data_IF_249339795188
#
_entry.id   IF_249339795188
#
_cell.length_a   1.000
_cell.length_b   1.000
_cell.length_c   1.000
_cell.angle_alpha   90.00
_cell.angle_beta   90.00
_cell.angle_gamma   90.00
#
_symmetry.space_group_name_H-M   'P 1'
#
loop_
_entity.id
_entity.type
_entity.pdbx_description
1 polymer ?
#
# COMPACT_ATOMS: atom_id res chain seq x y z
N UNK A 1 -89.68 35.87 -90.71
CA UNK A 1 -89.07 36.62 -89.82
C UNK A 1 -89.14 36.74 -88.56
N UNK A 2 -89.82 36.05 -88.25
CA UNK A 2 -90.17 36.42 -86.75
C UNK A 2 -89.95 34.62 -85.58
N UNK A 3 -88.90 34.12 -86.04
CA UNK A 3 -87.89 33.00 -85.47
C UNK A 3 -86.93 33.47 -84.84
N UNK A 4 -86.12 34.81 -85.18
CA UNK A 4 -84.82 35.38 -84.53
C UNK A 4 -85.15 35.86 -83.38
N UNK A 5 -86.32 35.86 -82.66
CA UNK A 5 -86.81 36.21 -80.97
C UNK A 5 -86.36 35.97 -80.28
N UNK A 6 -85.97 34.63 -79.68
CA UNK A 6 -85.83 33.68 -78.97
C UNK A 6 -84.04 33.15 -78.94
N UNK A 7 -83.25 33.81 -79.58
CA UNK A 7 -81.69 33.83 -79.76
C UNK A 7 -80.99 34.32 -78.65
N UNK A 8 -80.66 34.19 -77.59
CA UNK A 8 -79.69 35.04 -76.61
C UNK A 8 -78.84 35.08 -76.93
N UNK A 9 -77.99 36.84 -77.80
CA UNK A 9 -76.96 37.14 -78.44
C UNK A 9 -76.14 36.56 -77.13
N UNK A 10 -75.13 35.61 -77.53
CA UNK A 10 -73.77 35.40 -76.73
C UNK A 10 -73.50 36.53 -76.80
N UNK A 11 -72.78 37.43 -75.53
CA UNK A 11 -71.93 38.84 -75.79
C UNK A 11 -70.50 37.97 -75.67
N UNK A 12 -70.14 37.66 -76.44
CA UNK A 12 -68.84 37.47 -76.98
C UNK A 12 -67.65 38.46 -76.86
N UNK A 13 -67.84 39.71 -76.47
CA UNK A 13 -67.15 40.47 -75.59
C UNK A 13 -66.74 40.32 -74.55
N UNK A 14 -67.80 39.87 -73.54
CA UNK A 14 -67.43 39.43 -72.09
C UNK A 14 -66.93 37.87 -71.83
N UNK A 15 -66.99 37.35 -72.35
CA UNK A 15 -66.41 36.02 -73.09
C UNK A 15 -65.02 35.93 -72.96
N UNK A 16 -64.76 36.36 -73.62
CA UNK A 16 -63.16 37.10 -74.18
C UNK A 16 -62.50 37.88 -73.47
N UNK A 17 -62.86 38.66 -72.55
CA UNK A 17 -63.00 38.92 -71.53
C UNK A 17 -62.64 38.34 -69.98
N UNK A 18 -63.01 37.63 -69.61
CA UNK A 18 -63.10 36.51 -68.78
C UNK A 18 -62.19 35.49 -68.88
N UNK A 19 -61.90 35.38 -70.28
CA UNK A 19 -60.87 34.13 -70.49
C UNK A 19 -59.34 34.80 -70.60
N UNK A 20 -59.18 36.42 -70.78
CA UNK A 20 -57.83 37.03 -70.38
C UNK A 20 -57.68 37.21 -69.03
N UNK A 21 -59.04 37.63 -68.17
CA UNK A 21 -58.67 37.06 -66.43
C UNK A 21 -57.91 36.42 -66.21
N UNK A 22 -58.91 35.01 -66.52
CA UNK A 22 -58.55 33.46 -66.16
C UNK A 22 -56.82 33.26 -66.58
N UNK A 23 -56.51 33.73 -67.79
CA UNK A 23 -55.25 33.75 -68.01
C UNK A 23 -54.18 34.63 -67.83
N UNK A 24 -54.45 35.40 -67.21
CA UNK A 24 -54.02 36.68 -66.62
C UNK A 24 -53.65 35.83 -64.65
N UNK A 25 -54.64 35.15 -64.18
CA UNK A 25 -54.42 34.50 -63.41
C UNK A 25 -53.49 33.13 -63.01
N UNK A 26 -53.48 32.43 -63.99
CA UNK A 26 -52.95 31.33 -64.30
C UNK A 26 -51.45 31.56 -64.59
N UNK A 27 -51.32 32.42 -65.14
CA UNK A 27 -49.60 33.41 -65.49
C UNK A 27 -49.52 33.56 -64.01
N UNK A 28 -50.30 33.84 -62.92
CA UNK A 28 -49.69 34.64 -61.82
C UNK A 28 -49.27 33.81 -61.10
N UNK A 29 -50.23 32.55 -60.70
CA UNK A 29 -49.98 31.20 -59.81
C UNK A 29 -48.90 30.64 -60.82
N UNK A 30 -48.58 30.94 -61.85
CA UNK A 30 -47.00 29.81 -62.46
C UNK A 30 -45.76 30.62 -62.14
N UNK A 31 -46.27 31.71 -62.25
CA UNK A 31 -44.85 32.80 -62.30
C UNK A 31 -44.62 32.95 -60.25
N UNK A 32 -45.67 32.67 -59.46
CA UNK A 32 -45.14 33.06 -58.46
C UNK A 32 -45.06 31.40 -57.64
N UNK A 33 -46.22 30.55 -57.51
CA UNK A 33 -45.83 29.05 -56.70
C UNK A 33 -44.97 28.50 -57.48
N UNK A 34 -44.82 28.31 -58.65
CA UNK A 34 -43.62 27.45 -59.40
C UNK A 34 -42.31 28.09 -58.81
N UNK A 35 -42.00 29.46 -58.78
CA UNK A 35 -40.79 29.93 -58.44
C UNK A 35 -40.69 30.02 -57.15
N UNK A 36 -41.57 30.06 -56.24
CA UNK A 36 -40.99 29.66 -54.86
C UNK A 36 -40.81 28.12 -54.44
N UNK A 37 -42.03 27.43 -55.13
CA UNK A 37 -41.69 26.14 -55.22
C UNK A 37 -40.05 25.50 -55.32
N UNK A 38 -39.21 26.07 -56.93
CA UNK A 38 -38.51 25.97 -57.20
C UNK A 38 -37.12 26.34 -56.47
N UNK A 39 -37.30 27.51 -55.89
CA UNK A 39 -36.31 28.03 -54.53
C UNK A 39 -36.48 26.88 -53.42
N UNK A 40 -37.43 26.98 -53.29
CA UNK A 40 -37.83 25.81 -51.56
C UNK A 40 -36.98 24.35 -52.36
N UNK A 41 -37.02 24.38 -53.66
CA UNK A 41 -36.50 22.79 -53.48
C UNK A 41 -34.93 23.14 -53.38
N UNK A 42 -34.29 24.57 -54.39
CA UNK A 42 -32.72 24.28 -54.12
C UNK A 42 -32.07 24.55 -52.64
N UNK A 43 -33.01 25.15 -51.76
CA UNK A 43 -32.81 25.63 -51.03
C UNK A 43 -32.45 23.82 -49.79
N UNK A 44 -33.58 23.11 -50.58
CA UNK A 44 -33.20 21.85 -49.94
C UNK A 44 -32.04 20.29 -50.16
N UNK A 45 -31.70 21.08 -51.28
CA UNK A 45 -30.86 20.38 -51.51
C UNK A 45 -29.69 20.97 -51.51
N UNK A 46 -29.37 22.40 -50.83
CA UNK A 46 -28.19 22.62 -50.63
C UNK A 46 -28.07 22.01 -49.25
N UNK A 47 -28.89 21.78 -48.60
CA UNK A 47 -28.77 21.24 -47.23
C UNK A 47 -28.93 20.11 -47.50
N UNK A 48 -29.41 19.10 -48.12
CA UNK A 48 -28.87 17.46 -48.67
C UNK A 48 -27.12 17.32 -48.79
N UNK A 49 -26.79 18.53 -49.86
CA UNK A 49 -25.71 18.44 -49.83
C UNK A 49 -24.64 18.40 -48.88
N UNK A 50 -24.86 19.50 -48.00
CA UNK A 50 -23.80 19.63 -46.69
C UNK A 50 -24.16 18.76 -45.96
N UNK A 51 -25.07 18.08 -45.66
CA UNK A 51 -25.30 16.51 -44.49
C UNK A 51 -24.51 15.66 -45.17
N UNK A 52 -24.57 15.09 -46.48
CA UNK A 52 -23.39 14.20 -47.52
C UNK A 52 -22.14 14.66 -47.55
N UNK A 53 -21.99 15.86 -47.49
CA UNK A 53 -20.32 16.12 -48.06
C UNK A 53 -19.58 16.47 -46.57
N UNK A 54 -20.27 16.96 -45.66
CA UNK A 54 -19.54 17.71 -44.46
C UNK A 54 -19.92 17.09 -43.41
N UNK A 55 -20.69 16.13 -43.00
CA UNK A 55 -21.42 16.45 -42.14
C UNK A 55 -20.91 14.60 -41.67
N UNK A 56 -21.38 14.09 -43.07
CA UNK A 56 -21.31 12.56 -42.84
C UNK A 56 -20.23 12.15 -42.71
N UNK A 57 -18.97 12.58 -43.53
CA UNK A 57 -17.32 12.24 -43.59
C UNK A 57 -17.04 12.50 -41.92
N UNK A 58 -17.13 13.66 -41.77
CA UNK A 58 -16.85 13.91 -40.26
C UNK A 58 -17.15 13.18 -38.94
N UNK A 59 -18.28 12.57 -39.18
CA UNK A 59 -19.36 11.56 -38.25
C UNK A 59 -18.51 10.28 -39.30
N UNK A 60 -18.04 9.35 -39.86
CA UNK A 60 -17.43 8.89 -40.33
C UNK A 60 -15.68 8.75 -39.84
N UNK A 61 -15.17 10.20 -39.60
CA UNK A 61 -13.82 9.96 -39.02
C UNK A 61 -13.79 9.89 -37.93
N UNK A 62 -14.76 10.60 -36.91
CA UNK A 62 -15.32 10.52 -35.76
C UNK A 62 -15.38 9.13 -35.23
N UNK A 63 -15.70 8.00 -36.36
CA UNK A 63 -15.90 6.37 -35.98
C UNK A 63 -14.94 5.65 -35.59
N UNK A 64 -13.81 6.45 -36.62
CA UNK A 64 -12.92 5.38 -37.22
C UNK A 64 -11.78 6.19 -35.88
N UNK A 65 -11.85 7.25 -35.37
CA UNK A 65 -10.61 7.62 -34.21
C UNK A 65 -11.41 6.77 -33.41
N UNK A 66 -12.81 6.46 -32.53
CA UNK A 66 -13.34 5.87 -31.42
C UNK A 66 -12.98 4.67 -31.68
N UNK A 67 -13.13 3.65 -32.96
CA UNK A 67 -12.72 2.19 -33.38
C UNK A 67 -11.19 2.16 -32.67
N UNK A 68 -10.54 3.00 -33.28
CA UNK A 68 -8.54 2.83 -32.71
C UNK A 68 -8.65 3.10 -31.07
N UNK A 69 -9.19 4.51 -30.31
CA UNK A 69 -9.12 3.91 -29.14
C UNK A 69 -9.87 3.09 -28.76
N UNK A 70 -10.47 2.47 -28.48
CA UNK A 70 -11.41 1.36 -28.12
C UNK A 70 -10.54 0.09 -28.55
N UNK A 71 -9.73 -0.41 -29.66
CA UNK A 71 -8.50 -1.20 -30.17
C UNK A 71 -7.14 -1.37 -29.52
N UNK A 72 -6.78 0.45 -28.88
CA UNK A 72 -6.12 0.16 -28.30
C UNK A 72 -5.90 -0.11 -27.06
N UNK A 73 -7.21 0.16 -26.39
CA UNK A 73 -7.87 -0.13 -25.03
C UNK A 73 -7.99 -2.00 -24.72
N UNK A 74 -8.71 -2.47 -25.79
CA UNK A 74 -8.82 -3.91 -25.59
C UNK A 74 -6.98 -4.44 -25.58
N UNK A 75 -6.10 -3.48 -26.30
CA UNK A 75 -4.87 -4.34 -26.43
C UNK A 75 -4.25 -4.18 -25.06
N UNK A 76 -4.75 -3.49 -24.26
CA UNK A 76 -3.94 -3.23 -22.66
C UNK A 76 -4.29 -5.07 -22.10
N UNK A 77 -2.94 -5.80 -22.14
CA UNK A 77 -2.56 -6.74 -21.42
C UNK A 77 -3.16 -6.71 -20.13
N UNK A 78 -4.40 -6.46 -19.38
CA UNK A 78 -4.97 -6.67 -18.01
C UNK A 78 -4.00 -7.93 -17.26
N UNK A 79 -3.98 -8.51 -18.07
CA UNK A 79 -3.74 -10.32 -17.19
C UNK A 79 -2.25 -10.08 -16.73
N UNK A 80 -1.56 -9.35 -17.91
CA UNK A 80 0.12 -9.05 -17.58
C UNK A 80 0.41 -8.20 -16.62
N UNK A 81 -0.67 -7.26 -16.48
CA UNK A 81 -0.93 -6.33 -15.50
C UNK A 81 -1.19 -6.89 -14.03
N UNK A 82 -1.85 -7.70 -14.46
CA UNK A 82 -2.51 -8.67 -12.68
C UNK A 82 -1.37 -9.57 -12.34
N UNK A 83 -0.94 -10.10 -13.16
CA UNK A 83 0.29 -10.96 -12.53
C UNK A 83 1.25 -10.23 -12.51
N UNK A 84 1.47 -8.96 -12.66
CA UNK A 84 2.92 -8.07 -11.99
C UNK A 84 2.59 -8.04 -10.70
N UNK A 85 1.04 -7.29 -10.92
CA UNK A 85 0.60 -6.84 -9.18
C UNK A 85 0.77 -7.87 -8.54
N UNK A 86 0.18 -9.23 -8.62
CA UNK A 86 0.12 -10.40 -7.57
C UNK A 86 1.69 -10.72 -7.27
N UNK A 87 2.64 -10.40 -8.00
CA UNK A 87 4.29 -10.72 -7.88
C UNK A 87 4.98 -9.96 -6.75
N UNK A 88 4.37 -8.31 -7.32
CA UNK A 88 4.44 -7.16 -6.08
C UNK A 88 4.16 -7.55 -4.69
N UNK A 89 2.46 -8.00 -4.55
CA UNK A 89 2.08 -7.87 -3.49
C UNK A 89 2.87 -9.12 -2.67
N UNK A 90 3.45 -10.07 -3.31
CA UNK A 90 4.10 -11.68 -2.92
C UNK A 90 5.02 -11.11 -2.30
N UNK A 91 6.19 -9.96 -3.09
CA UNK A 91 7.68 -9.94 -2.48
C UNK A 91 7.47 -8.80 -1.14
N UNK A 92 6.23 -7.82 -1.32
CA UNK A 92 6.16 -6.86 -0.43
C UNK A 92 6.03 -7.68 1.62
N UNK A 93 4.95 -9.33 1.24
CA UNK A 93 4.90 -9.94 2.10
C UNK A 93 5.84 -10.22 2.98
N UNK A 94 6.43 -11.02 1.75
CA UNK A 94 8.05 -11.62 1.73
C UNK A 94 9.04 -10.86 2.75
N UNK A 95 9.23 -9.34 2.21
CA UNK A 95 9.92 -8.09 2.79
C UNK A 95 9.03 -7.84 4.24
N UNK A 96 8.21 -7.98 4.74
CA UNK A 96 7.37 -7.83 5.82
C UNK A 96 8.17 -8.24 6.85
N UNK A 97 7.80 -9.83 6.50
CA UNK A 97 7.76 -11.36 7.21
C UNK A 97 9.43 -11.50 7.46
N UNK A 98 10.20 -10.21 6.93
CA UNK A 98 11.75 -10.95 6.69
C UNK A 98 12.98 -9.92 7.85
N UNK A 99 11.80 -8.85 9.00
CA UNK A 99 12.52 -8.10 9.70
C UNK A 99 12.43 -8.73 10.90
N UNK A 100 13.27 -9.36 11.80
CA UNK A 100 13.40 -10.08 13.22
C UNK A 100 14.25 -9.11 13.87
N UNK A 101 13.56 -8.82 15.09
CA UNK A 101 14.42 -7.98 16.04
C UNK A 101 15.46 -8.80 16.89
N UNK A 102 16.81 -8.33 16.80
CA UNK A 102 17.62 -9.06 17.43
C UNK A 102 18.43 -8.30 18.65
N UNK A 103 19.00 -9.00 19.77
CA UNK A 103 19.78 -8.43 20.62
C UNK A 103 21.39 -8.04 20.22
N UNK A 104 22.20 -6.69 20.35
CA UNK A 104 23.22 -6.72 20.42
C UNK A 104 23.95 -6.47 21.28
N UNK A 105 25.12 -7.11 22.23
CA UNK A 105 26.07 -6.62 23.45
C UNK A 105 25.84 -5.22 23.12
N UNK A 106 25.80 -4.37 24.05
CA UNK A 106 26.46 -3.01 24.36
C UNK A 106 26.11 -2.71 25.61
N UNK A 107 26.63 -1.40 25.92
CA UNK A 107 26.47 -0.79 27.46
C UNK A 107 25.05 -0.67 28.30
N UNK A 108 24.16 -0.09 26.99
CA UNK A 108 22.70 -0.03 27.52
C UNK A 108 22.10 -0.84 28.44
N UNK A 109 21.97 -0.65 29.72
CA UNK A 109 20.74 -1.64 30.41
C UNK A 109 19.24 -1.88 30.07
N UNK A 110 19.07 -3.05 29.88
CA UNK A 110 18.09 -3.77 28.97
C UNK A 110 16.84 -4.40 30.36
N UNK A 111 17.74 -4.76 31.25
CA UNK A 111 17.59 -5.57 32.52
C UNK A 111 17.78 -5.74 33.17
N UNK A 112 17.27 -5.38 34.87
CA UNK A 112 18.33 -5.38 36.15
C UNK A 112 17.55 -6.37 37.14
N UNK A 113 18.55 -6.77 38.13
CA UNK A 113 18.01 -7.04 39.17
C UNK A 113 19.26 -6.28 40.09
N UNK A 114 19.00 -5.12 40.60
CA UNK A 114 20.41 -4.54 41.35
C UNK A 114 20.40 -5.00 42.72
N UNK A 115 19.47 -5.87 43.31
CA UNK A 115 18.99 -6.08 44.87
C UNK A 115 20.79 -6.92 45.18
N UNK A 116 21.26 -6.36 46.74
CA UNK A 116 22.43 -7.54 47.11
C UNK A 116 21.54 -9.14 47.62
N UNK A 117 22.20 -10.29 47.15
CA UNK A 117 21.61 -11.34 47.85
C UNK A 117 22.96 -12.06 47.98
N UNK A 118 22.94 -12.92 49.24
CA UNK A 118 23.77 -13.40 49.69
C UNK A 118 23.35 -15.23 49.89
N UNK A 119 25.00 -15.94 49.69
CA UNK A 119 24.77 -17.49 49.99
C UNK A 119 26.10 -18.27 50.96
N UNK A 120 25.99 -18.53 52.11
CA UNK A 120 26.78 -19.59 52.62
C UNK A 120 27.35 -21.02 51.99
N UNK A 121 26.47 -21.10 50.95
CA UNK A 121 26.55 -22.56 50.45
C UNK A 121 27.76 -22.33 49.65
N UNK A 122 28.63 -23.87 49.99
CA UNK A 122 29.81 -24.46 49.34
C UNK A 122 28.95 -25.01 47.62
N UNK A 123 27.94 -25.09 47.34
CA UNK A 123 27.32 -25.48 45.98
C UNK A 123 26.86 -24.51 45.81
N UNK A 124 26.52 -24.14 44.29
CA UNK A 124 26.22 -23.70 43.36
C UNK A 124 24.42 -23.39 43.93
N UNK A 125 24.21 -22.12 44.45
CA UNK A 125 22.48 -21.69 44.98
C UNK A 125 22.48 -20.54 43.26
N UNK A 126 20.81 -20.81 43.05
CA UNK A 126 20.63 -19.79 42.53
C UNK A 126 20.43 -18.42 42.97
N UNK A 127 20.69 -17.64 42.37
CA UNK A 127 20.65 -16.06 43.46
C UNK A 127 19.73 -14.66 42.71
N UNK A 128 19.86 -14.90 41.30
CA UNK A 128 19.07 -14.01 40.29
C UNK A 128 18.64 -14.57 39.37
N UNK A 129 17.67 -14.32 38.57
CA UNK A 129 17.18 -14.81 37.29
C UNK A 129 15.73 -13.24 36.68
N UNK A 130 17.09 -12.98 35.25
CA UNK A 130 15.94 -12.36 34.09
C UNK A 130 15.44 -13.35 33.66
N UNK A 131 14.72 -13.03 32.57
CA UNK A 131 13.82 -13.59 30.86
C UNK A 131 14.66 -12.49 29.89
N UNK A 132 14.66 -13.17 29.01
CA UNK A 132 14.91 -12.85 27.66
C UNK A 132 13.71 -12.87 26.60
N UNK A 133 13.13 -11.73 25.87
CA UNK A 133 12.01 -11.00 24.99
C UNK A 133 12.33 -11.32 23.63
N UNK A 134 13.69 -11.10 23.58
CA UNK A 134 14.32 -10.95 21.81
C UNK A 134 15.33 -11.65 21.56
N UNK A 135 15.48 -12.79 20.83
CA UNK A 135 17.16 -13.65 20.25
C UNK A 135 18.58 -12.47 20.51
N UNK A 136 19.07 -13.01 21.28
CA UNK A 136 20.33 -12.07 20.41
C UNK A 136 21.90 -12.44 21.68
N UNK A 137 22.64 -11.91 21.53
CA UNK A 137 23.82 -11.47 22.26
C UNK A 137 23.40 -10.41 23.16
N UNK A 138 23.76 -10.85 24.32
CA UNK A 138 23.68 -9.92 25.37
C UNK A 138 25.35 -9.35 26.06
N UNK A 139 25.12 -8.28 26.99
CA UNK A 139 26.43 -8.38 27.86
C UNK A 139 25.58 -8.74 29.62
N UNK A 140 26.27 -9.53 29.48
CA UNK A 140 26.00 -9.86 31.35
C UNK A 140 26.68 -9.21 32.29
N UNK A 141 26.26 -8.04 33.06
CA UNK A 141 27.13 -7.74 34.22
C UNK A 141 26.67 -8.18 35.58
N UNK A 142 27.48 -8.06 36.52
CA UNK A 142 26.86 -8.54 37.80
C UNK A 142 28.53 -8.07 38.93
N UNK A 143 28.22 -7.94 39.94
CA UNK A 143 29.41 -7.53 41.27
C UNK A 143 29.42 -8.60 41.92
N UNK A 144 30.45 -8.86 42.27
CA UNK A 144 30.50 -10.56 43.01
C UNK A 144 31.44 -10.07 44.15
N UNK A 145 31.06 -10.42 45.99
CA UNK A 145 32.25 -10.06 46.73
C UNK A 145 32.11 -11.48 48.22
N UNK A 146 33.33 -11.25 48.46
CA UNK A 146 33.11 -11.86 49.99
C UNK A 146 33.71 -10.74 51.02
N UNK A 147 32.99 -10.21 51.97
CA UNK A 147 33.61 -8.97 52.38
C UNK A 147 35.35 -9.26 53.51
N UNK A 148 35.62 -10.60 53.49
CA UNK A 148 36.93 -10.65 54.08
C UNK A 148 38.22 -11.22 53.52
N UNK A 149 37.78 -10.96 52.12
CA UNK A 149 38.86 -11.96 51.35
C UNK A 149 39.22 -13.07 51.54
N UNK A 150 38.76 -13.99 52.79
CA UNK A 150 39.48 -14.68 53.30
C UNK A 150 39.18 -16.23 52.68
N UNK A 151 37.88 -16.09 51.33
CA UNK A 151 37.44 -17.10 50.97
C UNK A 151 37.32 -17.01 49.58
N UNK A 152 36.92 -17.42 48.54
CA UNK A 152 36.90 -17.32 46.90
C UNK A 152 35.67 -17.58 46.68
N UNK A 153 34.70 -16.61 46.66
CA UNK A 153 33.51 -16.79 45.94
C UNK A 153 33.50 -17.36 44.47
N UNK A 154 32.42 -18.26 44.04
CA UNK A 154 32.45 -18.58 42.52
C UNK A 154 30.91 -17.92 41.71
N UNK A 155 30.96 -17.43 41.21
CA UNK A 155 29.55 -17.00 40.04
C UNK A 155 29.68 -17.64 38.70
N UNK A 156 28.71 -17.98 38.38
CA UNK A 156 28.78 -18.92 37.15
C UNK A 156 27.25 -18.36 36.30
N UNK A 157 27.07 -17.61 35.24
CA UNK A 157 26.01 -17.43 34.29
C UNK A 157 25.34 -18.60 34.17
N UNK A 158 24.33 -19.05 34.14
CA UNK A 158 23.18 -20.11 33.45
C UNK A 158 21.97 -19.48 32.49
N UNK A 159 21.66 -20.61 31.63
CA UNK A 159 20.45 -19.97 30.96
C UNK A 159 19.60 -21.96 31.04
N UNK A 160 18.27 -21.33 31.42
CA UNK A 160 17.23 -22.39 32.17
C UNK A 160 18.06 -23.76 32.36
N UNK A 161 18.38 -23.08 34.09
CA UNK A 161 18.91 -23.82 35.00
C UNK A 161 20.28 -25.05 33.86
N UNK A 162 20.70 -24.44 33.10
CA UNK A 162 22.57 -25.57 32.57
C UNK A 162 23.19 -24.23 32.25
N UNK A 163 24.32 -25.01 32.94
CA UNK A 163 25.62 -23.82 33.32
C UNK A 163 25.93 -23.07 31.80
N UNK A 164 26.37 -22.12 31.15
CA UNK A 164 26.22 -21.32 30.00
C UNK A 164 27.24 -20.29 29.51
N UNK A 165 27.93 -19.48 30.79
CA UNK A 165 29.22 -18.76 30.72
C UNK A 165 30.02 -19.08 31.69
N UNK A 166 31.29 -18.23 31.77
CA UNK A 166 32.26 -18.86 32.06
C UNK A 166 32.28 -18.17 33.35
N UNK A 167 32.97 -19.61 34.56
CA UNK A 167 32.89 -19.40 35.81
C UNK A 167 33.78 -18.05 36.59
N UNK A 168 33.29 -17.09 36.55
CA UNK A 168 34.27 -16.17 37.49
C UNK A 168 33.89 -16.38 38.99
N UNK A 169 35.14 -15.87 39.12
CA UNK A 169 35.87 -15.73 40.98
C UNK A 169 36.44 -14.79 41.71
N UNK A 170 36.22 -14.58 42.57
CA UNK A 170 36.75 -13.43 43.44
C UNK A 170 37.02 -13.80 44.76
N UNK A 171 38.40 -13.19 45.48
CA UNK A 171 38.40 -13.13 47.45
C UNK A 171 39.49 -12.10 47.42
N UNK A 172 39.15 -10.69 46.93
CA UNK A 172 39.94 -9.52 47.34
C UNK A 172 39.16 -8.89 48.49
N UNK A 173 37.96 -9.65 49.10
CA UNK A 173 37.25 -8.34 50.20
C UNK A 173 36.52 -7.08 49.75
N UNK A 174 36.28 -6.84 48.25
CA UNK A 174 35.77 -5.90 47.33
C UNK A 174 34.48 -6.53 46.75
N UNK A 175 34.13 -5.75 46.54
CA UNK A 175 33.14 -5.98 45.15
C UNK A 175 33.68 -5.75 43.48
N UNK A 176 33.53 -6.67 43.23
CA UNK A 176 34.35 -6.79 41.69
C UNK A 176 33.67 -6.80 40.53
N UNK A 177 33.25 -5.70 39.75
CA UNK A 177 32.20 -6.33 38.79
C UNK A 177 32.97 -7.37 37.41
N UNK A 178 32.19 -7.85 37.14
CA UNK A 178 32.43 -8.96 36.15
C UNK A 178 31.41 -8.88 34.90
N UNK A 179 32.27 -9.39 33.69
CA UNK A 179 31.25 -9.34 32.38
C UNK A 179 31.24 -9.83 31.65
N UNK A 180 30.32 -10.21 30.36
CA UNK A 180 30.26 -11.69 29.83
C UNK A 180 29.77 -11.25 29.07
N UNK A 181 29.88 -11.59 27.18
CA UNK A 181 28.75 -11.30 26.60
C UNK A 181 28.25 -12.57 25.89
N UNK A 182 26.97 -13.24 26.06
CA UNK A 182 26.76 -14.28 25.93
C UNK A 182 25.38 -14.93 24.82
N UNK A 183 25.10 -15.48 24.13
CA UNK A 183 23.80 -15.85 23.31
C UNK A 183 22.91 -16.54 23.84
N UNK A 184 21.46 -15.37 23.69
CA UNK A 184 20.33 -16.62 24.36
C UNK A 184 19.06 -16.46 23.20
N UNK A 185 17.92 -17.15 23.04
CA UNK A 185 17.31 -17.29 22.19
C UNK A 185 15.51 -16.27 22.52
N UNK A 186 15.12 -16.36 22.11
CA UNK A 186 13.75 -15.28 23.13
C UNK A 186 13.20 -16.19 23.89
N UNK A 187 12.33 -16.09 25.13
CA UNK A 187 12.48 -16.81 26.18
C UNK A 187 13.21 -17.36 26.90
N UNK A 188 14.04 -17.34 27.06
CA UNK A 188 15.27 -18.13 27.87
C UNK A 188 15.37 -17.32 29.18
N UNK A 189 15.72 -17.90 30.28
CA UNK A 189 16.14 -17.52 31.88
C UNK A 189 17.33 -17.41 31.60
N UNK A 190 18.18 -16.17 31.84
CA UNK A 190 19.18 -15.46 32.39
C UNK A 190 19.94 -15.37 33.73
N UNK A 191 20.36 -16.57 34.52
CA UNK A 191 20.41 -16.88 36.07
C UNK A 191 21.59 -16.55 36.26
N UNK A 192 22.06 -16.38 37.54
CA UNK A 192 23.52 -15.91 38.01
C UNK A 192 23.45 -17.04 39.45
N UNK A 193 24.31 -18.03 39.35
CA UNK A 193 24.43 -18.91 40.02
C UNK A 193 25.67 -18.45 41.31
N UNK A 194 25.95 -18.96 42.75
CA UNK A 194 26.58 -18.23 43.16
C UNK A 194 26.92 -19.28 44.47
N UNK A 195 28.61 -19.21 44.81
CA UNK A 195 28.87 -20.32 45.98
C UNK A 195 29.92 -19.76 46.53
N UNK A 196 30.40 -20.12 47.65
CA UNK A 196 31.67 -19.81 48.63
C UNK A 196 32.64 -20.71 48.59
N UNK A 197 33.43 -21.06 48.78
CA UNK A 197 34.30 -22.49 49.13
C UNK A 197 34.61 -22.24 50.64
N UNK A 198 33.93 -20.98 51.61
CA UNK A 198 34.33 -21.77 53.03
C UNK A 198 32.69 -21.07 53.70
N UNK A 199 31.90 -22.07 54.26
CA UNK A 199 30.89 -22.21 54.46
C UNK A 199 30.22 -21.22 55.91
N UNK A 200 31.09 -20.58 56.23
CA UNK A 200 31.34 -19.91 57.21
C UNK A 200 31.29 -18.12 56.70
N UNK A 201 32.02 -17.80 55.48
CA UNK A 201 32.28 -16.35 54.78
C UNK A 201 31.23 -16.91 53.91
N UNK A 202 29.69 -15.89 53.75
CA UNK A 202 28.79 -15.64 52.69
C UNK A 202 29.71 -15.18 51.66
N UNK A 203 29.15 -15.17 50.27
CA UNK A 203 29.52 -15.08 49.19
C UNK A 203 28.07 -14.17 48.71
N UNK A 204 28.38 -12.79 48.33
CA UNK A 204 27.20 -11.72 47.99
C UNK A 204 27.49 -11.64 46.37
N UNK A 205 26.07 -10.92 45.61
CA UNK A 205 26.27 -10.64 44.45
C UNK A 205 25.16 -9.26 44.20
N UNK A 206 25.66 -9.10 43.77
CA UNK A 206 24.61 -7.46 43.37
C UNK A 206 24.80 -6.85 41.65
N UNK A 207 23.52 -5.66 41.91
CA UNK A 207 23.90 -5.23 40.29
C UNK A 207 23.96 -6.24 39.19
N UNK A 208 22.79 -7.19 38.95
CA UNK A 208 22.98 -8.39 38.13
C UNK A 208 22.39 -7.56 36.88
N UNK A 209 22.61 -7.57 35.87
CA UNK A 209 21.97 -6.51 35.08
C UNK A 209 22.60 -7.31 33.22
N UNK A 210 21.23 -7.14 32.46
CA UNK A 210 21.30 -7.58 31.24
C UNK A 210 21.32 -6.40 30.42
N UNK A 211 22.60 -6.58 29.63
CA UNK A 211 22.98 -5.21 28.97
C UNK A 211 23.35 -5.38 27.33
N UNK A 212 22.97 -4.45 26.16
CA UNK A 212 22.55 -4.33 24.91
C UNK A 212 21.59 -3.49 24.13
N UNK A 213 21.33 -3.77 22.57
CA UNK A 213 20.24 -2.92 22.14
C UNK A 213 19.77 -3.71 21.24
N UNK A 214 18.48 -3.13 21.08
CA UNK A 214 17.64 -4.20 20.12
C UNK A 214 17.96 -3.36 19.19
N UNK A 215 18.21 -4.31 17.95
CA UNK A 215 18.21 -3.73 16.08
C UNK A 215 16.97 -4.29 15.57
N UNK A 216 16.57 -4.01 14.55
CA UNK A 216 15.90 -4.50 13.45
C UNK A 216 16.90 -4.90 12.55
N UNK A 217 16.85 -6.29 12.70
CA UNK A 217 17.79 -6.79 11.54
C UNK A 217 16.91 -6.96 9.87
N UNK A 218 17.43 -6.65 9.25
CA UNK A 218 17.16 -6.72 7.55
C UNK A 218 17.62 -8.21 7.34
N UNK A 219 17.14 -8.90 6.46
CA UNK A 219 17.89 -9.86 5.81
C UNK A 219 17.93 -9.64 4.76
#
# INVERSE_FOLDING_TARGET
>A
LQLLKGIRTIDLPNLASGIDAIDTVVDAIRSTDVVNLASGIAAVDTIVANIHDTDLPAVNTLVTTVDSVVDNIRNIDVPNIQANIDVNESLLDDIQFSHYLYAVASDDTLLSDDGEESTDSMVYVKMKELRVVVPGTYRITFSINEPTGLSTVNCTVYKNDGAHGTPQSDSSGSYVEKTEDLVFEAGDLIQAYLNTSNSIRPAYIKEFRVKGIINIHTV
#
